data_IF_416149331312
#
_entry.id   IF_416149331312
#
_cell.length_a   1.000
_cell.length_b   1.000
_cell.length_c   1.000
_cell.angle_alpha   90.00
_cell.angle_beta   90.00
_cell.angle_gamma   90.00
#
_symmetry.space_group_name_H-M   'P 1'
#
loop_
_entity.id
_entity.type
_entity.pdbx_description
1 polymer ?
#
# COMPACT_ATOMS: atom_id res chain seq x y z
N UNK A 1 -13.24 -8.46 -39.76
CA UNK A 1 -12.95 -7.98 -38.74
C UNK A 1 -12.27 -6.73 -38.82
N UNK A 2 -12.08 -5.70 -38.68
CA UNK A 2 -10.79 -4.88 -38.71
C UNK A 2 -10.52 -4.45 -36.72
N UNK A 3 -9.72 -4.83 -36.16
CA UNK A 3 -9.18 -4.89 -35.29
C UNK A 3 -8.78 -3.05 -35.25
N UNK A 4 -9.44 -2.52 -34.18
CA UNK A 4 -8.76 -0.88 -34.48
C UNK A 4 -7.25 -0.88 -33.68
N UNK A 5 -6.57 0.08 -33.93
CA UNK A 5 -5.30 0.78 -33.17
C UNK A 5 -5.60 0.54 -31.52
N UNK A 6 -4.75 -0.89 -30.94
CA UNK A 6 -4.79 -1.23 -29.89
C UNK A 6 -4.23 0.41 -28.86
N UNK A 7 -5.40 0.79 -28.15
CA UNK A 7 -4.82 2.36 -27.25
C UNK A 7 -3.72 1.84 -26.27
N UNK A 8 -2.45 2.75 -26.34
CA UNK A 8 -1.49 2.47 -25.26
C UNK A 8 -2.13 1.96 -23.97
N UNK A 9 -1.88 1.31 -23.50
CA UNK A 9 -2.67 1.34 -21.63
C UNK A 9 -1.47 1.96 -21.21
N UNK A 10 -1.52 3.02 -21.04
CA UNK A 10 -0.79 4.10 -20.07
C UNK A 10 -1.29 4.07 -18.98
N UNK A 11 -0.33 2.75 -18.09
CA UNK A 11 -1.07 3.02 -16.66
C UNK A 11 -0.77 3.67 -16.14
N UNK A 12 -1.65 4.89 -15.41
CA UNK A 12 -1.24 5.74 -14.47
C UNK A 12 -0.32 5.49 -13.55
N UNK A 13 0.51 6.55 -13.20
CA UNK A 13 1.98 6.78 -12.46
C UNK A 13 1.44 6.25 -11.35
N UNK A 14 2.21 5.21 -10.90
CA UNK A 14 2.18 4.70 -9.25
C UNK A 14 1.40 5.54 -8.68
N UNK A 15 0.72 5.26 -7.68
CA UNK A 15 0.47 6.00 -6.09
C UNK A 15 1.13 5.16 -5.40
N UNK A 16 1.76 5.80 -4.29
CA UNK A 16 2.32 4.70 -3.34
C UNK A 16 1.60 5.10 -2.30
N UNK A 17 1.26 4.41 -1.29
CA UNK A 17 0.47 4.56 -0.09
C UNK A 17 0.71 4.23 1.13
N UNK A 18 1.18 4.55 2.23
CA UNK A 18 2.33 4.00 3.24
C UNK A 18 1.25 3.88 4.64
N UNK A 19 0.38 2.74 5.38
CA UNK A 19 -0.69 3.37 6.41
C UNK A 19 1.03 3.13 7.38
N UNK A 20 0.81 3.41 9.03
CA UNK A 20 1.28 3.26 10.13
C UNK A 20 0.61 3.21 11.19
N UNK A 21 0.27 1.64 11.57
CA UNK A 21 -0.62 1.62 12.87
C UNK A 21 -0.27 2.53 13.89
N UNK A 22 -0.79 3.02 14.46
CA UNK A 22 -0.93 3.95 15.71
C UNK A 22 0.51 5.22 15.54
N UNK A 23 1.32 4.88 14.74
CA UNK A 23 2.63 5.46 14.77
C UNK A 23 2.74 7.14 13.98
N UNK A 24 1.64 7.86 14.68
CA UNK A 24 1.33 9.04 13.66
C UNK A 24 2.61 9.95 13.76
N UNK A 25 3.65 9.73 14.35
CA UNK A 25 5.15 10.38 14.42
C UNK A 25 5.70 9.95 13.21
N UNK A 26 5.60 8.62 12.63
CA UNK A 26 6.38 8.07 11.84
C UNK A 26 5.62 8.44 10.14
N UNK A 27 4.07 8.60 10.36
CA UNK A 27 3.42 9.61 8.76
C UNK A 27 3.53 10.38 8.87
N UNK A 28 4.14 11.37 10.00
CA UNK A 28 4.30 12.51 9.66
C UNK A 28 6.10 12.82 8.58
N UNK A 29 7.07 12.31 9.86
CA UNK A 29 8.15 12.52 9.52
C UNK A 29 8.00 11.54 7.87
N UNK A 30 7.50 10.52 7.49
CA UNK A 30 7.47 10.23 6.18
C UNK A 30 7.15 11.25 4.78
N UNK A 31 6.06 12.02 5.40
CA UNK A 31 5.21 12.92 4.43
C UNK A 31 6.55 14.61 4.71
N UNK A 32 7.40 14.81 5.59
CA UNK A 32 8.24 15.68 5.40
C UNK A 32 8.94 15.33 4.71
N UNK A 33 9.79 14.11 4.97
CA UNK A 33 10.39 13.53 3.61
C UNK A 33 9.87 13.16 2.52
N UNK A 34 8.69 12.91 2.04
CA UNK A 34 8.52 13.41 0.65
C UNK A 34 8.14 14.57 0.23
N UNK A 35 8.12 15.90 0.96
CA UNK A 35 8.43 17.04 0.75
C UNK A 35 9.30 17.23 -0.09
N UNK A 36 10.32 17.19 1.31
CA UNK A 36 11.94 17.75 0.70
C UNK A 36 12.57 16.70 -0.34
N UNK A 37 12.20 15.20 -0.97
CA UNK A 37 11.96 15.02 -2.24
C UNK A 37 11.34 14.89 -3.17
N UNK A 38 10.48 16.39 -3.20
CA UNK A 38 9.34 16.41 -4.03
C UNK A 38 8.41 15.35 -4.70
N UNK A 39 8.40 14.49 -4.22
CA UNK A 39 7.37 13.33 -4.54
C UNK A 39 5.82 13.82 -4.11
N UNK A 40 5.11 14.08 -5.25
CA UNK A 40 3.75 14.04 -5.40
C UNK A 40 2.74 13.11 -5.33
N UNK A 41 3.15 11.90 -5.68
CA UNK A 41 2.25 10.63 -5.71
C UNK A 41 2.44 9.92 -4.55
N UNK A 42 2.63 10.24 -3.56
CA UNK A 42 2.81 9.56 -2.27
C UNK A 42 1.55 10.18 -1.17
N UNK A 43 1.12 8.85 -0.67
CA UNK A 43 -0.01 9.85 0.65
C UNK A 43 0.28 8.49 2.05
N UNK A 44 0.59 9.53 3.31
CA UNK A 44 1.19 8.28 4.52
C UNK A 44 -0.34 8.89 4.64
N UNK A 45 -0.42 7.69 5.75
CA UNK A 45 -1.43 8.05 6.62
C UNK A 45 -1.88 6.74 7.87
N UNK A 46 -1.85 7.46 9.06
CA UNK A 46 -2.08 7.02 10.34
C UNK A 46 -3.37 6.20 10.25
N UNK A 47 -3.23 5.27 11.17
CA UNK A 47 -4.09 4.32 11.04
C UNK A 47 -4.71 3.54 12.40
N UNK A 48 -5.73 2.73 12.44
CA UNK A 48 -5.33 1.67 13.52
C UNK A 48 -5.32 0.50 12.49
N UNK A 49 -5.21 -0.66 13.24
CA UNK A 49 -4.78 -1.87 12.16
C UNK A 49 -5.83 -2.68 11.80
N UNK A 50 -7.03 -2.31 13.00
CA UNK A 50 -7.93 -3.07 13.14
C UNK A 50 -8.88 -2.88 11.04
N UNK A 51 -7.99 -1.20 11.02
CA UNK A 51 -8.81 -0.91 9.24
C UNK A 51 -8.12 -0.49 8.50
N UNK A 52 -6.76 -1.34 8.02
CA UNK A 52 -6.02 -0.41 7.29
C UNK A 52 -6.35 -0.56 5.93
N UNK A 53 -7.21 -1.24 5.76
CA UNK A 53 -7.70 -1.53 3.90
C UNK A 53 -9.13 -0.59 4.07
N UNK A 54 -9.98 -0.19 4.83
CA UNK A 54 -10.97 -0.21 4.57
C UNK A 54 -11.46 1.33 4.16
N UNK A 55 -10.52 1.98 3.94
CA UNK A 55 -10.24 3.20 3.24
C UNK A 55 -8.89 3.87 2.36
N UNK A 56 -9.30 2.87 1.27
CA UNK A 56 -8.09 2.82 0.83
C UNK A 56 -8.74 2.84 -0.52
N UNK A 57 -8.66 4.15 -2.04
CA UNK A 57 -9.61 4.33 -3.15
C UNK A 57 -8.77 3.37 -4.13
N UNK A 58 -8.42 2.13 -3.45
CA UNK A 58 -8.21 1.44 -4.92
C UNK A 58 -8.75 0.14 -4.56
N UNK A 59 -8.85 -0.66 -5.46
CA UNK A 59 -9.43 -1.99 -5.59
C UNK A 59 -8.00 -3.03 -5.15
N UNK A 60 -8.38 -4.01 -4.59
CA UNK A 60 -7.30 -4.91 -4.17
C UNK A 60 -6.12 -6.00 -5.50
N UNK A 61 -7.00 -6.11 -6.35
CA UNK A 61 -6.63 -6.45 -7.56
C UNK A 61 -5.74 -5.74 -8.48
N UNK A 62 -6.03 -4.44 -7.80
CA UNK A 62 -4.83 -3.35 -8.97
C UNK A 62 -3.85 -2.45 -8.41
N UNK A 63 -3.09 -3.51 -6.81
CA UNK A 63 -2.97 -2.99 -6.21
C UNK A 63 -1.34 -3.92 -6.09
N UNK A 64 -0.50 -3.62 -5.15
CA UNK A 64 0.94 -4.23 -4.95
C UNK A 64 0.66 -3.93 -3.06
N UNK A 65 0.66 -4.71 -2.47
CA UNK A 65 0.97 -4.26 -0.72
C UNK A 65 2.41 -5.15 -0.52
N UNK A 66 2.83 -4.31 -0.02
CA UNK A 66 4.33 -4.38 0.39
C UNK A 66 4.14 -4.19 2.12
N UNK A 67 4.70 -5.54 2.68
CA UNK A 67 4.45 -5.79 4.45
C UNK A 67 6.11 -5.97 4.81
N UNK A 68 6.04 -5.11 6.20
CA UNK A 68 7.43 -5.07 6.63
C UNK A 68 6.82 -4.85 8.53
N UNK A 69 6.72 -6.66 8.84
CA UNK A 69 6.29 -6.83 10.07
C UNK A 69 7.26 -6.50 10.84
N UNK A 70 6.89 -6.61 12.30
CA UNK A 70 8.06 -6.81 13.50
C UNK A 70 7.69 -8.20 13.49
N UNK A 71 9.47 -8.49 14.26
CA UNK A 71 9.77 -10.11 14.16
C UNK A 71 9.02 -10.95 14.35
N UNK A 72 7.66 -10.61 15.74
CA UNK A 72 6.86 -11.58 15.89
C UNK A 72 5.68 -12.14 13.95
N UNK A 73 6.00 -11.34 13.17
CA UNK A 73 5.04 -11.72 12.22
C UNK A 73 3.92 -10.45 12.15
N UNK A 74 3.01 -10.97 10.90
CA UNK A 74 1.53 -10.37 10.91
C UNK A 74 0.68 -11.02 11.74
N UNK A 75 -0.81 -9.79 12.66
CA UNK A 75 -1.17 -10.70 13.36
C UNK A 75 -2.98 -11.63 12.50
N UNK A 76 -3.14 -12.81 13.16
CA UNK A 76 -4.39 -13.07 11.95
C UNK A 76 -5.37 -11.95 11.37
N UNK A 77 -5.64 -11.12 12.70
CA UNK A 77 -6.52 -9.68 12.26
C UNK A 77 -6.23 -9.20 10.98
N UNK A 78 -5.28 -8.91 10.30
CA UNK A 78 -4.05 -8.01 9.76
C UNK A 78 -4.17 -8.84 8.40
N UNK A 79 -3.54 -10.22 8.83
CA UNK A 79 -3.60 -11.23 7.51
C UNK A 79 -4.91 -11.73 6.94
N UNK A 80 -6.21 -11.77 7.92
CA UNK A 80 -7.36 -11.49 7.08
C UNK A 80 -7.86 -10.60 6.29
N UNK A 81 -7.80 -9.28 6.93
CA UNK A 81 -7.74 -8.04 6.06
C UNK A 81 -6.98 -7.92 4.80
N UNK A 82 -5.81 -8.14 4.57
CA UNK A 82 -5.25 -8.40 3.32
C UNK A 82 -5.65 -9.89 2.63
N UNK A 83 -5.69 -10.56 2.88
CA UNK A 83 -7.09 -11.31 2.11
C UNK A 83 -8.37 -11.19 1.49
N UNK A 84 -8.85 -10.32 2.70
CA UNK A 84 -10.30 -10.12 2.08
C UNK A 84 -9.76 -8.56 0.98
N UNK A 85 -8.82 -8.27 1.00
CA UNK A 85 -8.63 -6.76 0.24
C UNK A 85 -8.07 -7.15 -0.90
N UNK A 86 -7.94 -8.41 -1.07
CA UNK A 86 -7.18 -9.55 -2.43
C UNK A 86 -6.12 -8.64 -3.54
N UNK A 87 -4.63 -8.13 -2.56
CA UNK A 87 -3.75 -7.57 -3.75
C UNK A 87 -3.41 -8.15 -4.46
N UNK A 88 -2.89 -7.71 -6.06
CA UNK A 88 -2.28 -8.86 -6.91
C UNK A 88 -1.01 -9.32 -6.56
N UNK A 89 -0.48 -8.59 -5.95
CA UNK A 89 0.77 -8.97 -5.36
C UNK A 89 1.60 -8.64 -3.94
N UNK A 90 1.95 -9.40 -3.09
CA UNK A 90 2.41 -9.50 -1.81
C UNK A 90 3.74 -9.32 -1.83
N UNK A 91 4.53 -8.38 -1.07
CA UNK A 91 5.92 -8.48 -0.88
C UNK A 91 5.99 -8.26 0.55
N UNK A 92 6.76 -9.63 1.30
CA UNK A 92 6.74 -9.80 2.31
C UNK A 92 7.98 -10.14 2.93
N UNK A 93 8.46 -8.38 3.68
CA UNK A 93 10.11 -8.44 4.27
C UNK A 93 10.38 -9.02 5.63
N UNK A 94 10.90 -10.21 5.70
CA UNK A 94 11.01 -10.95 6.64
C UNK A 94 12.34 -10.68 7.02
N UNK A 95 12.96 -10.15 8.57
CA UNK A 95 13.96 -10.31 9.30
C UNK A 95 14.43 -11.72 10.01
N UNK A 96 13.04 -12.46 10.16
CA UNK A 96 13.15 -13.93 10.91
C UNK A 96 12.91 -15.25 10.05
N UNK A 97 14.04 -15.44 9.35
CA UNK A 97 13.78 -16.23 7.79
C UNK A 97 13.36 -17.90 9.16
#
# INVERSE_FOLDING_TARGET
MRFGPLRPFRRPPLRFRQRYRGQRRAARKAAENATLNHFLNCRFIAGSAESIFKKIPVEGHESAVIVDPPRKGCDEAFLDQLHAFGPRRIVYVSCAP
#
